data_IF_834585084174
#
_entry.id   IF_834585084174
#
_cell.length_a   1.000
_cell.length_b   1.000
_cell.length_c   1.000
_cell.angle_alpha   90.00
_cell.angle_beta   90.00
_cell.angle_gamma   90.00
#
_symmetry.space_group_name_H-M   'P 1'
#
loop_
_entity.id
_entity.type
_entity.pdbx_description
1 polymer ?
#
# COMPACT_ATOMS: atom_id res chain seq x y z
N UNK A 1 13.80 3.49 13.85
CA UNK A 1 14.08 3.49 12.59
C UNK A 1 13.83 5.12 11.47
N UNK A 2 14.94 5.39 10.80
CA UNK A 2 14.91 6.81 10.69
C UNK A 2 13.75 6.68 8.92
N UNK A 3 13.04 6.97 8.41
CA UNK A 3 12.73 7.82 6.81
C UNK A 3 13.78 6.87 5.93
N UNK A 4 13.31 6.34 5.42
CA UNK A 4 14.54 5.80 4.03
C UNK A 4 14.46 6.80 2.96
N UNK A 5 13.77 8.04 3.21
CA UNK A 5 13.81 8.49 2.29
C UNK A 5 14.68 9.99 2.12
N UNK A 6 14.44 10.31 3.71
CA UNK A 6 14.93 11.62 4.08
C UNK A 6 16.04 11.20 4.91
N UNK A 7 15.72 10.33 5.94
CA UNK A 7 17.06 10.47 7.49
C UNK A 7 15.84 10.79 8.51
N UNK A 8 14.59 11.11 8.47
CA UNK A 8 14.01 11.73 9.32
C UNK A 8 13.51 10.73 10.35
N UNK A 9 13.52 11.12 11.61
CA UNK A 9 12.84 9.79 12.88
C UNK A 9 11.70 10.42 12.99
N UNK A 10 10.80 11.28 12.26
CA UNK A 10 9.53 11.67 12.62
C UNK A 10 8.52 10.78 11.51
N UNK A 11 8.26 9.85 12.07
CA UNK A 11 7.43 8.95 11.58
C UNK A 11 6.29 8.05 12.47
N UNK A 12 5.40 8.51 12.09
CA UNK A 12 4.61 7.47 12.67
C UNK A 12 2.92 6.43 11.72
N UNK A 13 2.58 5.50 12.30
CA UNK A 13 1.99 4.62 11.34
C UNK A 13 0.33 5.17 12.01
N UNK A 14 -0.59 5.01 10.72
CA UNK A 14 -1.96 5.38 10.71
C UNK A 14 -3.24 4.06 10.38
N UNK A 15 -4.43 3.71 10.64
CA UNK A 15 -5.08 3.34 9.99
C UNK A 15 -5.34 3.68 8.74
N UNK A 16 -5.70 2.76 7.70
CA UNK A 16 -5.71 3.06 6.15
C UNK A 16 -6.93 1.84 5.52
N UNK A 17 -7.31 2.65 4.73
CA UNK A 17 -8.42 1.99 3.53
C UNK A 17 -7.56 1.94 2.15
N UNK A 18 -7.25 1.15 1.35
CA UNK A 18 -6.68 1.49 -0.12
C UNK A 18 -7.11 0.58 -1.22
N UNK A 19 -7.87 0.90 -1.85
CA UNK A 19 -8.27 -0.12 -3.11
C UNK A 19 -7.11 0.45 -4.26
N UNK A 20 -6.62 -0.75 -4.68
CA UNK A 20 -5.23 -1.20 -5.79
C UNK A 20 -6.14 -1.40 -6.71
N UNK A 21 -6.00 -0.40 -8.27
CA UNK A 21 -6.33 -0.83 -9.18
C UNK A 21 -5.10 -1.48 -9.99
N UNK A 22 -5.33 -2.50 -10.72
CA UNK A 22 -4.53 -2.98 -11.69
C UNK A 22 -4.02 -2.30 -12.97
N UNK A 23 -2.19 -2.34 -13.58
CA UNK A 23 -2.14 -1.06 -14.35
C UNK A 23 -3.15 -0.91 -15.35
N UNK A 24 -2.51 -0.15 -16.25
CA UNK A 24 -3.36 -0.02 -17.65
C UNK A 24 -5.12 0.54 -17.15
N UNK A 25 -5.71 1.18 -18.71
CA UNK A 25 -7.10 1.02 -18.94
C UNK A 25 -7.69 -0.52 -17.97
N UNK A 26 -7.73 -1.14 -19.03
CA UNK A 26 -8.14 -2.39 -18.87
C UNK A 26 -8.04 -3.20 -17.31
N UNK A 27 -6.78 -2.86 -16.78
CA UNK A 27 -7.01 -3.01 -15.25
C UNK A 27 -7.98 -2.15 -14.18
N UNK A 28 -8.87 -1.06 -14.96
CA UNK A 28 -9.72 -0.68 -14.34
C UNK A 28 -11.13 -1.39 -14.19
N UNK A 29 -11.14 -2.37 -15.40
CA UNK A 29 -12.38 -3.25 -15.40
C UNK A 29 -12.06 -4.26 -14.40
N UNK A 30 -10.38 -4.58 -13.77
CA UNK A 30 -10.52 -5.69 -13.10
C UNK A 30 -11.87 -4.92 -11.64
N UNK A 31 -12.14 -6.29 -10.84
CA UNK A 31 -12.14 -5.79 -9.09
C UNK A 31 -10.57 -5.20 -8.50
N UNK A 32 -11.12 -4.52 -7.73
CA UNK A 32 -10.47 -4.01 -6.63
C UNK A 32 -9.69 -4.58 -5.74
N UNK A 33 -8.43 -4.58 -5.48
CA UNK A 33 -8.11 -5.16 -4.34
C UNK A 33 -7.91 -4.30 -3.08
N UNK A 34 -8.54 -4.25 -2.06
CA UNK A 34 -8.69 -3.85 -0.60
C UNK A 34 -7.70 -4.10 -0.03
N UNK A 35 -7.45 -3.14 0.87
CA UNK A 35 -6.40 -3.32 1.97
C UNK A 35 -6.72 -2.64 2.78
N UNK A 36 -6.38 -3.08 4.37
CA UNK A 36 -6.49 -2.49 5.60
C UNK A 36 -5.46 -1.98 6.42
N UNK A 37 -4.22 -1.78 5.65
CA UNK A 37 -3.01 -1.81 6.08
C UNK A 37 -2.68 -0.69 7.83
N UNK A 38 -1.70 -0.18 8.00
CA UNK A 38 -1.16 0.55 9.07
C UNK A 38 0.38 0.94 8.21
N UNK A 39 0.25 2.38 7.24
CA UNK A 39 1.26 2.73 6.64
C UNK A 39 1.48 3.56 8.10
N UNK A 40 3.04 3.25 7.52
CA UNK A 40 4.54 3.96 8.12
C UNK A 40 4.73 5.53 7.64
N UNK A 41 4.22 6.63 8.04
CA UNK A 41 4.32 7.90 7.45
C UNK A 41 5.28 8.97 7.47
N UNK A 42 6.37 9.18 7.44
CA UNK A 42 7.68 10.19 7.21
C UNK A 42 6.43 11.30 7.62
N UNK A 43 6.38 12.40 8.56
CA UNK A 43 5.83 13.71 8.53
C UNK A 43 7.13 14.40 8.02
N UNK A 44 8.00 14.51 7.68
CA UNK A 44 8.84 15.36 7.42
C UNK A 44 9.05 15.44 5.71
N UNK A 45 8.61 14.32 4.88
CA UNK A 45 9.05 14.18 3.51
C UNK A 45 7.82 13.30 2.76
N UNK A 46 6.71 13.09 3.53
CA UNK A 46 5.76 12.32 2.80
C UNK A 46 6.16 10.98 2.66
N UNK A 47 7.74 10.33 2.84
CA UNK A 47 7.48 8.93 2.21
C UNK A 47 6.36 8.09 3.28
N UNK A 48 5.95 7.12 2.51
CA UNK A 48 5.12 6.10 2.93
C UNK A 48 5.10 4.59 2.79
N UNK A 49 5.56 3.97 3.83
CA UNK A 49 5.56 2.78 3.36
C UNK A 49 4.83 1.47 4.23
N UNK A 50 3.96 0.31 3.57
CA UNK A 50 3.00 -0.46 3.92
C UNK A 50 3.75 -1.84 3.65
N UNK A 51 3.18 -3.22 4.22
CA UNK A 51 3.32 -4.50 3.21
C UNK A 51 1.63 -4.73 2.85
N UNK A 52 1.57 -5.21 1.84
CA UNK A 52 0.22 -5.80 1.60
C UNK A 52 0.38 -7.11 2.37
N UNK A 53 -1.03 -7.92 2.84
CA UNK A 53 -1.07 -8.87 3.45
C UNK A 53 -0.93 -9.93 2.09
N UNK A 54 -0.70 -11.52 3.08
CA UNK A 54 -0.03 -12.19 1.61
C UNK A 54 -1.34 -12.66 0.47
N UNK A 55 -2.80 -13.11 1.85
CA UNK A 55 -4.00 -12.97 0.96
C UNK A 55 -4.03 -11.88 -0.20
N UNK A 56 -3.84 -10.78 0.19
CA UNK A 56 -4.39 -9.78 -1.16
C UNK A 56 -2.93 -9.56 -2.02
N UNK A 57 -1.89 -9.77 -1.53
CA UNK A 57 -0.49 -10.23 -2.34
C UNK A 57 -0.88 -11.31 -3.49
N UNK A 58 -1.27 -12.13 -2.95
CA UNK A 58 -1.79 -13.20 -4.07
C UNK A 58 -2.44 -13.09 -5.17
N UNK A 59 -3.52 -12.52 -4.57
CA UNK A 59 -4.40 -11.77 -5.83
C UNK A 59 -4.03 -10.64 -6.32
N UNK A 60 -2.71 -9.90 -6.08
CA UNK A 60 -2.14 -8.79 -7.05
C UNK A 60 -1.72 -9.47 -8.14
N UNK A 61 -0.69 -10.51 -7.58
CA UNK A 61 0.31 -11.42 -8.29
C UNK A 61 -0.47 -11.67 -9.44
N UNK A 62 -1.31 -12.81 -9.19
CA UNK A 62 -2.42 -13.75 -10.04
C UNK A 62 -3.25 -12.59 -10.98
N UNK A 63 -3.75 -11.53 -10.33
CA UNK A 63 -4.90 -10.89 -10.85
C UNK A 63 -6.52 -12.04 -11.35
N UNK A 64 -6.59 -12.73 -10.23
CA UNK A 64 -7.36 -13.86 -10.15
C UNK A 64 -7.90 -12.86 -8.68
N UNK A 65 -9.46 -12.63 -8.51
CA UNK A 65 -10.24 -13.02 -6.84
C UNK A 65 -10.17 -14.31 -6.26
N UNK A 66 -9.72 -13.97 -5.14
CA UNK A 66 -10.20 -15.03 -4.64
C UNK A 66 -12.01 -15.53 -4.19
#
# INVERSE_FOLDING_TARGET
MSCKSCQSQHQRNFGAEIAIHFPGLKGLEKPLVWLFPKPLVCLDCGFTEFTVPEEELRVLAQGTPL
#
